data_IF_115597196537
#
_entry.id   IF_115597196537
#
_cell.length_a   1.000
_cell.length_b   1.000
_cell.length_c   1.000
_cell.angle_alpha   90.00
_cell.angle_beta   90.00
_cell.angle_gamma   90.00
#
_symmetry.space_group_name_H-M   'P 1'
#
loop_
_entity.id
_entity.type
_entity.pdbx_description
1 polymer ?
#
# COMPACT_ATOMS: atom_id res chain seq x y z
N UNK A 1 -22.65 -8.53 -13.05
CA UNK A 1 -22.33 -9.29 -14.31
C UNK A 1 -21.91 -10.39 -14.49
N UNK A 2 -21.89 -11.31 -14.76
CA UNK A 2 -20.57 -12.30 -15.12
C UNK A 2 -19.82 -11.90 -16.13
N UNK A 3 -20.42 -11.42 -17.15
CA UNK A 3 -19.17 -10.81 -18.36
C UNK A 3 -18.31 -9.53 -17.96
N UNK A 4 -18.65 -9.11 -16.98
CA UNK A 4 -17.72 -7.74 -16.56
C UNK A 4 -16.53 -8.42 -15.58
N UNK A 5 -17.19 -9.46 -15.01
CA UNK A 5 -16.02 -10.44 -14.57
C UNK A 5 -14.98 -10.95 -15.07
N UNK A 6 -15.54 -11.90 -16.26
CA UNK A 6 -14.69 -12.48 -16.69
C UNK A 6 -13.66 -11.25 -17.64
N UNK A 7 -14.16 -10.56 -18.43
CA UNK A 7 -13.27 -9.08 -18.76
C UNK A 7 -12.65 -8.74 -17.81
N UNK A 8 -12.92 -8.20 -16.66
CA UNK A 8 -12.12 -7.81 -15.60
C UNK A 8 -10.64 -8.96 -15.17
N UNK A 9 -10.93 -10.46 -15.20
CA UNK A 9 -9.75 -11.23 -14.60
C UNK A 9 -9.40 -11.45 -15.54
N UNK A 10 -9.63 -11.51 -17.17
CA UNK A 10 -8.67 -11.61 -18.18
C UNK A 10 -8.19 -9.85 -18.26
N UNK A 11 -7.95 -9.24 -18.20
CA UNK A 11 -7.54 -7.75 -18.27
C UNK A 11 -6.10 -7.50 -17.15
N UNK A 12 -6.68 -8.36 -15.94
CA UNK A 12 -5.60 -8.87 -14.94
C UNK A 12 -4.65 -9.74 -15.53
N UNK A 13 -5.01 -10.46 -15.96
CA UNK A 13 -4.05 -11.78 -16.16
C UNK A 13 -3.32 -11.26 -17.42
N UNK A 14 -3.55 -10.08 -18.07
CA UNK A 14 -3.00 -9.59 -18.97
C UNK A 14 -2.86 -9.97 -20.39
N UNK A 15 -4.08 -11.15 -20.42
CA UNK A 15 -4.69 -12.35 -21.67
C UNK A 15 -5.22 -11.12 -22.85
N UNK A 16 -4.73 -11.12 -23.93
CA UNK A 16 -5.78 -10.88 -25.29
C UNK A 16 -6.91 -11.68 -25.17
N UNK A 17 -7.91 -11.09 -26.08
CA UNK A 17 -8.88 -12.06 -25.96
C UNK A 17 -8.97 -13.79 -26.66
N UNK A 18 -8.08 -13.62 -27.45
CA UNK A 18 -7.52 -14.90 -28.17
C UNK A 18 -6.39 -15.72 -27.62
N UNK A 19 -5.90 -14.88 -27.02
CA UNK A 19 -4.72 -16.13 -25.95
C UNK A 19 -5.43 -16.83 -24.84
N UNK A 20 -6.99 -16.43 -23.87
CA UNK A 20 -7.66 -16.28 -23.11
C UNK A 20 -8.52 -17.67 -23.77
N UNK A 21 -9.20 -17.29 -25.19
CA UNK A 21 -9.54 -18.26 -25.96
C UNK A 21 -8.81 -19.22 -26.20
N UNK A 22 -7.62 -19.67 -26.29
CA UNK A 22 -6.46 -20.93 -26.58
C UNK A 22 -6.18 -21.33 -25.27
N UNK A 23 -6.08 -20.63 -24.39
CA UNK A 23 -5.86 -21.22 -22.55
C UNK A 23 -7.04 -21.60 -22.46
N UNK A 24 -8.48 -21.31 -22.49
CA UNK A 24 -9.66 -22.21 -21.80
C UNK A 24 -10.20 -23.27 -22.89
N UNK A 25 -9.62 -23.34 -23.91
CA UNK A 25 -9.81 -24.12 -25.09
C UNK A 25 -12.01 -23.51 -25.41
N UNK A 26 -11.66 -22.63 -25.66
CA UNK A 26 -13.17 -21.47 -25.94
C UNK A 26 -12.77 -20.69 -27.07
N UNK A 27 -14.02 -20.89 -27.86
CA UNK A 27 -14.17 -19.58 -29.39
C UNK A 27 -13.72 -18.25 -28.31
N UNK A 28 -12.77 -17.12 -29.48
CA UNK A 28 -12.61 -15.81 -28.85
C UNK A 28 -14.18 -15.61 -29.57
N UNK A 29 -15.17 -15.60 -30.13
CA UNK A 29 -16.56 -15.34 -30.36
C UNK A 29 -17.35 -15.39 -29.34
N UNK A 30 -17.11 -16.54 -28.91
CA UNK A 30 -17.92 -17.10 -27.36
C UNK A 30 -17.51 -16.42 -26.13
N UNK A 31 -15.99 -16.22 -25.92
CA UNK A 31 -15.48 -15.42 -24.66
C UNK A 31 -16.16 -14.01 -24.86
N UNK A 32 -16.19 -13.45 -26.48
CA UNK A 32 -15.91 -11.79 -26.35
C UNK A 32 -17.96 -11.81 -26.56
N UNK A 33 -19.10 -12.71 -26.28
CA UNK A 33 -20.47 -12.85 -26.12
C UNK A 33 -20.86 -12.76 -24.64
N UNK A 34 -19.92 -13.50 -23.79
CA UNK A 34 -19.67 -13.70 -22.51
C UNK A 34 -19.63 -12.67 -21.77
N UNK A 35 -18.35 -11.82 -22.00
CA UNK A 35 -17.91 -10.87 -21.95
C UNK A 35 -19.10 -9.76 -21.97
N UNK A 36 -20.06 -9.69 -22.91
CA UNK A 36 -21.00 -8.29 -23.47
C UNK A 36 -22.35 -9.11 -22.68
N UNK A 37 -22.63 -10.33 -21.57
CA UNK A 37 -23.22 -10.89 -21.22
C UNK A 37 -24.44 -11.36 -22.12
N UNK A 38 -24.37 -11.36 -23.26
CA UNK A 38 -25.03 -11.82 -24.59
C UNK A 38 -25.66 -13.03 -24.13
N UNK A 39 -24.78 -14.04 -23.85
CA UNK A 39 -24.85 -15.61 -23.43
C UNK A 39 -23.79 -15.80 -22.00
N UNK A 40 -24.80 -17.05 -21.07
CA UNK A 40 -24.39 -17.47 -20.03
C UNK A 40 -23.29 -18.59 -19.68
N UNK A 41 -22.21 -18.20 -19.45
CA UNK A 41 -21.15 -19.49 -19.68
C UNK A 41 -21.91 -20.73 -19.05
N UNK A 42 -21.74 -21.81 -19.49
CA UNK A 42 -21.56 -23.35 -18.25
C UNK A 42 -20.79 -23.52 -17.37
N UNK A 43 -20.76 -24.13 -16.48
CA UNK A 43 -20.49 -24.79 -14.94
C UNK A 43 -18.78 -25.18 -15.44
N UNK A 44 -19.17 -25.64 -16.83
CA UNK A 44 -17.84 -26.37 -17.29
C UNK A 44 -16.79 -25.48 -17.83
N UNK A 45 -17.59 -24.46 -18.46
CA UNK A 45 -16.70 -23.02 -19.48
C UNK A 45 -15.95 -22.20 -18.28
N UNK A 46 -17.05 -21.77 -16.88
CA UNK A 46 -16.64 -20.84 -15.85
C UNK A 46 -15.22 -21.83 -14.93
N UNK A 47 -15.58 -23.14 -14.96
CA UNK A 47 -14.28 -24.05 -14.51
C UNK A 47 -13.11 -23.80 -15.61
N UNK A 48 -12.98 -23.78 -17.18
CA UNK A 48 -12.05 -23.46 -17.55
C UNK A 48 -11.93 -22.43 -17.62
N UNK A 49 -12.67 -21.48 -17.73
CA UNK A 49 -11.98 -19.32 -17.83
C UNK A 49 -11.33 -19.45 -16.27
N UNK A 50 -11.79 -19.93 -15.37
CA UNK A 50 -11.22 -20.04 -13.76
C UNK A 50 -9.96 -20.32 -13.89
N UNK A 51 -9.61 -21.59 -14.44
CA UNK A 51 -8.16 -22.18 -14.73
C UNK A 51 -7.42 -21.68 -15.77
N UNK A 52 -8.11 -20.74 -16.57
CA UNK A 52 -7.16 -20.26 -17.35
C UNK A 52 -7.15 -18.64 -16.95
N UNK A 53 -7.47 -18.36 -16.18
CA UNK A 53 -7.33 -16.56 -15.38
C UNK A 53 -6.75 -17.05 -14.39
N UNK A 54 -6.36 -17.98 -13.71
CA UNK A 54 -6.00 -18.03 -12.37
C UNK A 54 -6.74 -17.75 -11.25
N UNK A 55 -8.01 -17.78 -11.47
CA UNK A 55 -9.10 -16.99 -10.45
C UNK A 55 -9.70 -18.33 -9.89
N UNK A 56 -10.63 -18.31 -8.96
CA UNK A 56 -11.74 -19.41 -8.33
C UNK A 56 -13.25 -18.81 -8.87
N UNK A 57 -13.35 -19.86 -8.79
CA UNK A 57 -14.59 -19.59 -9.78
C UNK A 57 -15.63 -18.94 -9.07
N UNK A 58 -15.72 -18.65 -8.00
CA UNK A 58 -16.87 -17.82 -6.94
C UNK A 58 -16.23 -16.38 -7.49
N UNK A 59 -15.50 -16.11 -7.94
CA UNK A 59 -14.69 -14.53 -8.48
C UNK A 59 -16.44 -14.13 -9.47
N UNK A 60 -16.75 -15.31 -10.07
CA UNK A 60 -17.25 -14.43 -11.54
C UNK A 60 -18.65 -14.07 -11.16
N UNK A 61 -18.73 -14.72 -9.39
CA UNK A 61 -20.42 -14.11 -9.20
C UNK A 61 -20.15 -13.66 -7.96
N UNK A 62 -19.24 -12.63 -7.95
CA UNK A 62 -19.62 -11.59 -6.95
C UNK A 62 -19.76 -10.07 -7.15
N UNK A 63 -20.57 -9.46 -6.52
CA UNK A 63 -21.83 -8.54 -6.58
C UNK A 63 -21.27 -7.12 -6.54
N UNK A 64 -19.64 -7.13 -6.04
CA UNK A 64 -19.54 -5.41 -5.56
C UNK A 64 -18.72 -4.82 -6.81
N UNK A 65 -19.38 -3.76 -7.26
CA UNK A 65 -18.59 -2.95 -8.33
C UNK A 65 -18.12 -2.13 -7.64
N UNK A 66 -16.69 -1.76 -8.11
CA UNK A 66 -15.74 -0.81 -7.25
C UNK A 66 -15.62 -0.02 -8.72
N UNK A 67 -16.13 1.28 -8.14
CA UNK A 67 -15.29 2.20 -8.84
C UNK A 67 -14.32 3.04 -8.45
N UNK A 68 -12.74 3.02 -9.09
CA UNK A 68 -12.08 3.75 -8.43
C UNK A 68 -11.83 5.35 -9.44
N UNK A 69 -13.13 6.20 -8.57
CA UNK A 69 -13.26 6.87 -9.26
C UNK A 69 -12.39 8.53 -9.23
N UNK A 70 -11.20 8.23 -8.09
CA UNK A 70 -9.85 9.25 -8.27
C UNK A 70 -8.59 8.28 -7.83
N UNK A 71 -8.47 7.69 -8.76
CA UNK A 71 -6.57 7.24 -8.41
C UNK A 71 -5.81 8.43 -9.34
N UNK A 72 -5.82 9.05 -7.57
CA UNK A 72 -4.36 10.24 -8.21
C UNK A 72 -3.23 9.44 -8.82
N UNK A 73 -3.53 9.48 -10.31
CA UNK A 73 -2.45 8.83 -11.13
C UNK A 73 -1.49 9.48 -11.51
N UNK A 74 -0.06 9.57 -10.38
CA UNK A 74 1.06 9.70 -11.14
C UNK A 74 1.25 8.67 -12.30
N UNK A 75 0.62 8.80 -13.14
CA UNK A 75 1.28 8.00 -14.06
C UNK A 75 2.60 7.82 -14.05
N UNK A 76 2.75 6.67 -13.29
CA UNK A 76 4.74 6.26 -13.39
C UNK A 76 4.78 6.05 -14.39
N UNK A 77 5.94 7.17 -14.70
CA UNK A 77 6.06 6.62 -16.50
C UNK A 77 7.29 5.29 -16.58
N UNK A 78 7.13 4.42 -15.10
CA UNK A 78 7.87 3.29 -15.20
C UNK A 78 7.04 2.33 -15.41
N UNK A 79 6.10 1.93 -15.53
CA UNK A 79 4.75 1.25 -15.80
C UNK A 79 4.11 1.03 -16.97
N UNK A 80 4.24 0.17 -17.46
CA UNK A 80 3.51 0.04 -18.70
C UNK A 80 2.16 0.11 -18.81
N UNK A 81 1.10 0.50 -19.67
CA UNK A 81 -0.49 0.25 -19.55
C UNK A 81 -0.75 -0.93 -19.50
N UNK A 82 -0.02 -2.16 -19.42
CA UNK A 82 -0.07 -3.59 -19.12
C UNK A 82 -0.07 -3.73 -17.68
N UNK A 83 0.93 -3.20 -16.90
CA UNK A 83 1.51 -3.75 -15.47
C UNK A 83 0.26 -2.95 -14.77
N UNK A 84 0.31 -1.72 -15.42
CA UNK A 84 -0.92 -0.71 -14.48
C UNK A 84 -2.55 -1.38 -14.26
N UNK A 85 -2.11 -2.01 -15.38
CA UNK A 85 -3.79 -2.68 -15.45
C UNK A 85 -3.77 -4.03 -14.64
N UNK A 86 -2.56 -4.61 -14.53
CA UNK A 86 -2.67 -5.74 -13.22
C UNK A 86 -2.61 -5.16 -11.95
N UNK A 87 -1.90 -4.20 -11.93
CA UNK A 87 -1.75 -3.53 -10.50
C UNK A 87 -3.25 -3.23 -10.09
N UNK A 88 -3.77 -2.38 -10.59
CA UNK A 88 -5.40 -2.15 -10.94
C UNK A 88 -6.76 -3.10 -10.63
N UNK A 89 -5.63 -4.09 -11.15
CA UNK A 89 -6.98 -5.40 -10.86
C UNK A 89 -6.81 -6.49 -9.32
N UNK A 90 -5.42 -6.48 -9.02
CA UNK A 90 -5.07 -6.85 -7.91
C UNK A 90 -5.57 -6.38 -6.34
N UNK A 91 -5.27 -4.79 -6.47
CA UNK A 91 -5.76 -4.19 -6.14
C UNK A 91 -7.53 -3.82 -5.96
N UNK A 92 -8.68 -3.98 -6.75
CA UNK A 92 -9.45 -4.14 -7.21
C UNK A 92 -10.12 -5.10 -6.57
N UNK A 93 -9.28 -6.76 -7.22
CA UNK A 93 -10.09 -7.86 -6.15
C UNK A 93 -9.96 -7.59 -4.44
N UNK A 94 -8.63 -7.23 -4.14
CA UNK A 94 -8.31 -6.63 -2.48
C UNK A 94 -9.24 -6.12 -1.72
N UNK A 95 -9.78 -5.10 -2.88
CA UNK A 95 -10.57 -4.04 -1.86
C UNK A 95 -11.83 -4.94 -2.02
N UNK A 96 -12.38 -5.43 -3.30
CA UNK A 96 -13.59 -6.15 -3.23
C UNK A 96 -13.41 -7.08 -1.88
N UNK A 97 -12.80 -7.90 -1.70
CA UNK A 97 -12.69 -8.71 -0.44
C UNK A 97 -13.04 -7.82 0.48
N UNK A 98 -12.32 -6.79 0.88
CA UNK A 98 -13.08 -5.95 1.91
C UNK A 98 -13.92 -5.64 2.03
N UNK A 99 -14.40 -4.88 0.65
CA UNK A 99 -16.09 -4.14 1.25
C UNK A 99 -16.78 -5.50 1.06
N UNK A 100 -16.67 -6.67 0.67
CA UNK A 100 -17.76 -7.60 0.72
C UNK A 100 -17.91 -8.66 2.62
N UNK A 101 -16.08 -8.07 3.19
CA UNK A 101 -16.06 -8.71 4.50
C UNK A 101 -17.03 -7.43 5.50
N UNK A 102 -16.96 -5.81 5.02
CA UNK A 102 -17.53 -5.24 5.66
C UNK A 102 -18.90 -4.94 4.95
N UNK A 103 -19.47 -5.92 4.85
CA UNK A 103 -21.06 -6.04 4.72
C UNK A 103 -21.75 -6.82 5.54
N UNK A 104 -20.56 -8.02 6.34
CA UNK A 104 -20.57 -9.07 7.47
C UNK A 104 -20.38 -8.80 8.60
N UNK A 105 -19.99 -7.55 9.05
CA UNK A 105 -18.95 -7.39 10.08
C UNK A 105 -19.85 -6.03 10.34
N UNK A 106 -19.83 -5.63 11.89
CA UNK A 106 -20.49 -4.92 12.23
C UNK A 106 -19.79 -2.76 12.11
N UNK A 107 -20.47 -2.03 12.03
CA UNK A 107 -19.72 -0.78 11.61
C UNK A 107 -18.89 -0.71 12.64
N UNK A 108 -18.94 -0.51 13.86
CA UNK A 108 -17.84 -0.41 14.95
C UNK A 108 -16.77 -0.90 14.75
N UNK A 109 -16.44 -1.81 13.64
CA UNK A 109 -15.23 -2.16 13.43
C UNK A 109 -14.42 -1.68 12.01
N UNK A 110 -14.72 -0.88 11.29
CA UNK A 110 -14.70 0.03 10.45
C UNK A 110 -14.63 1.41 10.79
N UNK A 111 -13.67 1.86 11.01
CA UNK A 111 -13.49 3.47 11.07
C UNK A 111 -13.19 4.05 9.49
N UNK A 112 -13.95 5.31 9.42
CA UNK A 112 -13.99 6.07 8.25
C UNK A 112 -13.00 7.17 8.41
N UNK A 113 -12.10 7.20 7.58
CA UNK A 113 -10.74 7.89 7.26
C UNK A 113 -12.11 9.43 7.75
N UNK A 114 -10.99 10.04 8.77
CA UNK A 114 -11.29 11.35 8.88
C UNK A 114 -9.72 12.70 9.55
N UNK A 115 -9.67 13.58 8.70
CA UNK A 115 -8.50 14.27 8.66
C UNK A 115 -8.52 15.01 10.49
N UNK A 116 -7.69 14.74 11.15
CA UNK A 116 -7.56 15.60 12.51
C UNK A 116 -8.39 16.67 12.78
N UNK A 117 -9.10 16.86 13.63
CA UNK A 117 -9.50 18.27 13.65
C UNK A 117 -8.42 19.73 14.38
N UNK A 118 -8.40 20.90 13.50
CA UNK A 118 -7.20 21.80 13.94
C UNK A 118 -6.69 22.22 13.09
N UNK A 119 -6.21 21.15 12.20
CA UNK A 119 -5.31 21.28 11.11
C UNK A 119 -5.46 22.36 10.49
N UNK A 120 -4.20 23.45 10.20
CA UNK A 120 -4.85 24.85 9.73
C UNK A 120 -5.22 24.57 8.16
N UNK A 121 -5.71 25.82 8.21
CA UNK A 121 -6.83 25.20 6.62
C UNK A 121 -5.60 25.42 5.42
N UNK A 122 -4.98 26.88 5.50
CA UNK A 122 -3.84 27.22 4.62
C UNK A 122 -2.26 27.20 5.14
N UNK A 123 -1.24 26.01 4.23
CA UNK A 123 -0.12 25.87 4.79
C UNK A 123 1.22 26.77 3.97
N UNK A 124 1.45 27.65 4.28
CA UNK A 124 2.39 28.73 3.88
C UNK A 124 3.41 28.07 3.37
N UNK A 125 4.34 27.56 4.67
CA UNK A 125 5.84 27.40 4.44
C UNK A 125 5.93 25.60 4.72
N UNK A 126 7.55 25.42 4.64
CA UNK A 126 7.38 23.91 4.89
C UNK A 126 8.02 23.47 6.32
N UNK A 127 8.13 24.79 7.44
CA UNK A 127 7.89 24.58 8.55
C UNK A 127 6.69 24.33 9.44
N UNK A 128 6.11 24.73 8.71
CA UNK A 128 4.14 24.64 9.08
C UNK A 128 3.92 23.24 8.86
N UNK A 129 4.62 22.16 7.71
CA UNK A 129 4.76 21.04 7.49
C UNK A 129 4.90 20.01 9.34
N UNK A 130 6.35 20.69 9.50
CA UNK A 130 6.71 19.63 10.73
C UNK A 130 5.65 19.58 11.29
N UNK A 131 4.99 21.00 12.09
CA UNK A 131 3.48 20.88 12.88
C UNK A 131 2.41 20.49 12.59
N UNK A 132 2.21 20.38 11.33
CA UNK A 132 0.80 19.26 10.50
C UNK A 132 1.42 18.34 11.20
N UNK A 133 2.43 17.62 11.03
CA UNK A 133 2.78 16.30 10.74
C UNK A 133 2.90 15.52 12.79
N UNK A 134 3.27 17.06 13.14
CA UNK A 134 3.29 16.34 14.41
C UNK A 134 1.80 16.32 15.10
N UNK A 135 1.19 17.26 14.94
CA UNK A 135 -0.42 17.89 15.32
C UNK A 135 -1.28 16.77 14.81
N UNK A 136 -0.69 15.52 13.67
CA UNK A 136 -1.68 14.44 13.13
C UNK A 136 -1.34 13.34 13.90
N UNK A 137 0.13 13.39 14.65
CA UNK A 137 0.62 12.60 15.53
C UNK A 137 0.03 12.47 16.70
N UNK A 138 0.02 13.46 17.35
CA UNK A 138 -0.91 13.64 18.35
C UNK A 138 -2.41 13.24 18.55
N UNK A 139 -2.83 13.67 17.23
CA UNK A 139 -4.34 13.58 17.11
C UNK A 139 -4.21 11.61 17.41
N UNK A 140 -3.62 10.80 16.77
CA UNK A 140 -3.60 9.69 16.12
C UNK A 140 -3.07 8.95 17.69
N UNK A 141 -2.21 9.30 18.83
CA UNK A 141 -2.05 9.37 19.96
C UNK A 141 -0.46 8.60 19.67
N UNK A 142 0.53 8.11 18.71
CA UNK A 142 1.39 8.13 18.26
C UNK A 142 2.64 8.31 19.28
N UNK A 143 2.39 9.70 19.81
CA UNK A 143 3.47 10.21 20.47
C UNK A 143 4.41 10.47 19.33
N UNK A 144 6.31 10.45 20.27
CA UNK A 144 7.17 11.05 19.42
C UNK A 144 8.25 9.99 18.65
N UNK A 145 7.99 9.03 19.49
CA UNK A 145 8.68 7.75 19.21
C UNK A 145 8.28 7.13 18.11
N UNK A 146 9.33 6.08 17.80
CA UNK A 146 8.93 4.98 16.29
C UNK A 146 7.72 4.93 16.45
N UNK A 147 6.98 4.68 15.01
CA UNK A 147 5.49 3.82 14.58
C UNK A 147 6.20 2.51 14.55
N UNK A 148 5.39 1.65 15.64
CA UNK A 148 6.10 0.21 15.34
C UNK A 148 5.46 -0.30 13.89
N UNK A 149 4.19 -0.59 13.65
CA UNK A 149 3.51 -0.81 12.26
C UNK A 149 2.79 -0.04 11.53
N UNK A 150 3.10 0.57 10.52
CA UNK A 150 2.70 1.67 9.73
C UNK A 150 1.38 1.40 9.18
N UNK A 151 1.53 0.17 8.35
CA UNK A 151 -0.04 -0.51 7.98
C UNK A 151 -0.94 0.00 8.65
N UNK A 152 -0.95 -0.90 10.33
CA UNK A 152 -1.60 -1.23 10.99
C UNK A 152 -1.97 0.41 11.55
N UNK A 153 -1.09 1.41 11.73
CA UNK A 153 -1.41 2.54 11.74
C UNK A 153 -2.36 3.01 10.95
N UNK A 154 -1.98 3.42 9.95
CA UNK A 154 -2.93 3.60 8.54
C UNK A 154 -4.25 2.85 8.20
N UNK A 155 -4.36 2.14 8.88
CA UNK A 155 -5.80 0.99 8.24
C UNK A 155 -6.73 1.49 9.90
N UNK A 156 -6.03 1.27 10.87
CA UNK A 156 -7.03 1.76 11.68
C UNK A 156 -7.33 2.89 12.05
N UNK A 157 -6.89 4.12 10.59
CA UNK A 157 -7.58 5.55 10.45
C UNK A 157 -8.20 5.22 9.37
N UNK A 158 -8.88 3.83 8.89
CA UNK A 158 -9.71 4.20 7.38
C UNK A 158 -8.82 4.31 6.50
N UNK A 159 -7.63 3.87 6.60
CA UNK A 159 -6.91 3.86 4.92
C UNK A 159 -6.67 2.45 4.58
N UNK A 160 -7.40 2.15 3.84
CA UNK A 160 -6.84 0.76 3.00
C UNK A 160 -5.42 0.97 2.43
N UNK A 161 -4.65 -0.59 3.10
CA UNK A 161 -3.40 -0.54 2.35
C UNK A 161 -3.28 -1.65 1.74
N UNK A 162 -2.80 -2.07 0.26
CA UNK A 162 -1.97 -3.41 -0.22
C UNK A 162 -0.77 -3.47 -0.72
N UNK A 163 -0.38 -4.22 -0.45
CA UNK A 163 1.03 -4.64 -0.79
C UNK A 163 0.65 -5.54 -2.13
N UNK A 164 1.21 -5.14 -3.38
CA UNK A 164 1.26 -6.39 -4.24
C UNK A 164 2.78 -6.67 -4.51
N UNK A 165 2.90 -8.07 -5.08
CA UNK A 165 3.80 -8.67 -5.45
C UNK A 165 4.78 -8.32 -6.76
N UNK A 166 4.28 -7.44 -7.65
CA UNK A 166 4.60 -6.80 -8.62
C UNK A 166 5.95 -5.96 -8.48
N UNK A 167 7.12 -6.41 -8.99
CA UNK A 167 8.31 -5.66 -9.14
C UNK A 167 8.68 -4.75 -10.58
N UNK A 168 8.26 -3.97 -10.42
CA UNK A 168 8.63 -3.36 -12.01
C UNK A 168 9.74 -2.99 -12.32
N UNK A 169 10.77 -3.91 -11.84
CA UNK A 169 12.20 -3.39 -12.02
C UNK A 169 12.51 -2.31 -11.18
N UNK A 170 12.22 -2.44 -9.98
CA UNK A 170 12.59 -1.13 -8.93
C UNK A 170 12.12 -0.12 -9.01
N UNK A 171 11.00 0.36 -9.97
CA UNK A 171 10.17 1.63 -10.49
C UNK A 171 8.88 1.80 -9.57
N UNK A 172 8.23 0.85 -9.45
CA UNK A 172 6.96 1.09 -8.70
C UNK A 172 7.13 1.31 -7.02
N UNK A 173 7.34 2.53 -6.77
CA UNK A 173 7.32 2.66 -5.10
C UNK A 173 5.86 2.49 -4.53
N UNK A 174 4.73 3.38 -5.11
CA UNK A 174 3.83 3.17 -4.74
C UNK A 174 2.35 3.94 -5.31
N UNK A 175 1.35 4.20 -4.68
CA UNK A 175 0.18 4.65 -5.76
C UNK A 175 -1.34 4.90 -4.53
N UNK A 176 -1.81 6.40 -4.76
CA UNK A 176 -2.95 6.42 -3.68
C UNK A 176 -3.95 6.37 -4.38
N UNK A 177 -5.21 5.88 -4.52
CA UNK A 177 -6.31 6.18 -4.85
C UNK A 177 -7.55 6.49 -3.80
N UNK A 178 -8.73 6.71 -4.51
CA UNK A 178 -9.91 6.85 -3.69
C UNK A 178 -10.86 5.57 -4.80
N UNK A 179 -11.62 4.62 -3.38
CA UNK A 179 -12.34 4.20 -4.24
C UNK A 179 -13.80 3.95 -3.28
N UNK A 180 -14.67 3.89 -3.52
CA UNK A 180 -16.01 4.37 -3.14
C UNK A 180 -15.87 5.40 -1.63
N UNK A 181 -15.28 6.43 -2.26
CA UNK A 181 -14.62 7.84 -1.61
C UNK A 181 -13.42 7.24 -0.17
N UNK A 182 -13.45 6.22 -0.06
CA UNK A 182 -12.23 5.95 1.01
C UNK A 182 -11.37 6.10 0.21
N UNK A 183 -9.95 6.07 1.01
CA UNK A 183 -8.70 6.23 0.46
C UNK A 183 -8.15 5.02 0.37
N UNK A 184 -6.99 4.57 -0.64
CA UNK A 184 -6.51 3.11 -0.44
C UNK A 184 -5.11 3.45 -1.30
N UNK A 185 -4.17 3.05 -0.44
CA UNK A 185 -2.66 2.92 -0.73
C UNK A 185 -1.88 1.47 -1.14
N UNK A 186 -1.33 1.72 -2.19
CA UNK A 186 -0.75 0.61 -2.79
C UNK A 186 0.79 1.02 -2.08
N UNK A 187 1.21 -0.38 -2.27
CA UNK A 187 3.05 -0.60 -1.83
C UNK A 187 3.36 -1.47 -2.77
N UNK A 188 4.77 -1.29 -3.33
CA UNK A 188 5.19 -2.97 -3.54
C UNK A 188 5.65 -3.23 -2.40
N UNK A 189 5.46 -4.78 -2.99
CA UNK A 189 6.11 -5.45 -1.76
C UNK A 189 7.65 -6.18 -1.69
N UNK A 190 8.35 -5.75 -2.69
CA UNK A 190 9.44 -6.24 -2.53
C UNK A 190 10.68 -5.17 -2.46
N UNK A 191 10.07 -3.89 -2.01
CA UNK A 191 10.97 -2.68 -1.38
C UNK A 191 11.74 -2.68 0.09
N UNK A 192 12.78 -2.84 0.48
CA UNK A 192 13.17 -2.73 1.44
C UNK A 192 11.70 -1.50 2.60
N UNK A 193 11.92 -2.42 4.20
CA UNK A 193 10.64 -1.99 4.83
C UNK A 193 10.97 0.01 5.28
N UNK A 194 11.85 0.70 4.91
CA UNK A 194 12.08 2.14 5.05
C UNK A 194 11.85 2.58 3.87
N UNK A 195 12.11 1.85 2.66
CA UNK A 195 11.00 2.52 1.46
C UNK A 195 9.55 2.69 1.70
N UNK A 196 9.18 1.06 1.73
CA UNK A 196 7.42 0.91 2.17
C UNK A 196 6.94 2.07 2.93
N UNK A 197 7.73 2.38 4.12
CA UNK A 197 7.31 3.35 5.50
C UNK A 197 7.32 5.01 4.83
N UNK A 198 8.48 5.32 3.96
CA UNK A 198 8.55 6.51 3.58
C UNK A 198 7.48 6.49 2.55
N UNK A 199 7.01 5.97 1.40
CA UNK A 199 6.15 5.46 0.47
C UNK A 199 4.67 5.83 1.58
N UNK A 200 4.46 4.82 2.20
CA UNK A 200 3.01 5.11 3.06
C UNK A 200 3.01 6.71 3.78
N UNK A 201 4.02 7.16 4.47
CA UNK A 201 3.93 8.30 4.76
C UNK A 201 3.86 9.43 3.89
N UNK A 202 4.23 9.40 2.69
CA UNK A 202 4.30 10.08 1.81
C UNK A 202 3.18 10.04 0.95
N UNK A 203 2.31 9.37 0.78
CA UNK A 203 0.91 9.45 0.24
C UNK A 203 -0.02 9.59 1.48
N UNK A 204 -0.02 9.14 2.87
CA UNK A 204 -0.47 9.87 4.04
C UNK A 204 -0.42 11.66 3.86
N UNK A 205 0.71 12.35 3.46
CA UNK A 205 1.36 13.41 3.01
C UNK A 205 -0.01 13.95 1.91
N UNK A 206 0.07 13.17 1.34
CA UNK A 206 -1.01 13.30 0.18
C UNK A 206 -2.23 14.08 0.58
N UNK A 207 -2.91 13.01 1.12
CA UNK A 207 -4.18 13.51 2.12
C UNK A 207 -4.26 14.18 3.02
N UNK A 208 -3.42 14.30 3.99
CA UNK A 208 -3.48 15.77 4.66
C UNK A 208 -2.92 16.58 4.41
N UNK A 209 -2.62 17.10 3.51
CA UNK A 209 -2.11 18.55 3.05
C UNK A 209 -3.04 18.70 1.46
N UNK A 210 -3.75 18.11 1.54
CA UNK A 210 -4.25 18.38 -0.05
C UNK A 210 -5.59 19.30 0.15
N UNK A 211 -5.68 20.23 -0.57
CA UNK A 211 -6.00 21.48 -0.96
C UNK A 211 -6.31 22.68 0.35
N UNK A 212 -4.98 22.29 0.96
CA UNK A 212 -4.40 23.28 2.37
C UNK A 212 -2.51 23.91 1.76
N UNK A 213 -2.39 23.34 0.95
CA UNK A 213 -1.23 23.86 0.46
C UNK A 213 -1.28 25.18 -0.36
N UNK A 214 -0.17 26.06 0.30
CA UNK A 214 0.14 27.57 -0.33
C UNK A 214 0.14 27.26 -1.58
N UNK A 215 -0.27 27.82 -3.50
CA UNK A 215 0.20 27.46 -4.61
C UNK A 215 1.68 27.56 -4.83
N UNK A 216 1.96 28.23 -4.09
CA UNK A 216 3.61 28.71 -4.14
C UNK A 216 4.73 27.62 -3.66
N UNK A 217 3.94 26.77 -3.19
CA UNK A 217 4.54 25.35 -2.27
C UNK A 217 4.29 24.36 -3.00
N UNK A 218 5.48 23.82 -3.66
CA UNK A 218 5.42 22.24 -4.35
C UNK A 218 4.90 21.13 -3.59
N UNK A 219 3.78 20.44 -4.30
CA UNK A 219 3.62 19.52 -3.57
C UNK A 219 4.02 18.58 -2.74
N UNK A 220 4.72 18.01 -4.12
CA UNK A 220 5.83 16.86 -3.84
C UNK A 220 6.81 16.89 -2.87
N UNK A 221 7.32 18.03 -2.66
CA UNK A 221 8.30 18.33 -1.77
C UNK A 221 7.49 18.64 -0.62
N UNK A 222 6.40 18.89 -0.45
CA UNK A 222 5.67 19.04 0.92
C UNK A 222 5.12 17.66 1.39
N UNK A 223 4.90 16.72 0.76
CA UNK A 223 4.50 15.62 1.15
C UNK A 223 5.66 14.36 1.39
N UNK A 224 6.88 14.78 0.75
CA UNK A 224 8.08 14.39 0.93
C UNK A 224 8.86 14.91 2.38
N UNK A 225 8.66 16.38 2.72
CA UNK A 225 9.09 17.02 4.63
C UNK A 225 7.55 16.35 5.08
N UNK A 226 6.40 16.52 4.81
CA UNK A 226 5.42 15.74 5.84
C UNK A 226 6.09 14.11 6.35
N UNK A 227 5.86 13.07 5.35
CA UNK A 227 6.53 11.97 5.68
C UNK A 227 7.81 11.87 6.75
N UNK A 228 9.25 12.33 6.16
CA UNK A 228 9.92 12.76 7.02
C UNK A 228 9.77 13.14 8.38
N UNK A 229 8.74 13.65 8.54
CA UNK A 229 8.78 14.37 10.06
C UNK A 229 7.53 14.18 10.57
N UNK A 230 6.73 13.13 9.66
CA UNK A 230 6.23 12.25 10.28
C UNK A 230 6.44 10.59 11.09
N UNK A 231 7.59 10.69 10.01
CA UNK A 231 8.22 9.33 10.79
C UNK A 231 9.19 9.72 11.56
N UNK A 232 10.11 10.73 11.79
CA UNK A 232 10.65 11.06 12.69
C UNK A 232 11.25 12.41 12.73
N UNK A 233 9.92 12.81 13.65
CA UNK A 233 9.61 13.95 14.19
C UNK A 233 10.77 15.40 14.62
N UNK A 234 10.62 16.28 14.65
CA UNK A 234 12.05 17.18 14.96
C UNK A 234 12.54 16.73 16.61
N UNK A 235 11.99 17.16 17.04
CA UNK A 235 12.15 16.81 19.32
C UNK A 235 12.86 15.25 18.84
N UNK A 236 12.71 14.33 17.66
CA UNK A 236 13.27 13.00 17.88
C UNK A 236 14.65 13.09 17.26
N UNK A 237 14.68 13.79 16.22
CA UNK A 237 16.01 14.53 15.60
C UNK A 237 16.91 15.13 15.88
N UNK A 238 16.60 15.63 17.05
CA UNK A 238 17.55 16.44 17.63
C UNK A 238 18.05 15.66 18.99
N UNK A 239 17.02 14.94 19.75
CA UNK A 239 17.39 13.96 20.74
C UNK A 239 18.27 12.74 20.27
N UNK A 240 17.87 12.17 18.58
CA UNK A 240 19.30 11.56 18.39
C UNK A 240 20.61 11.83 17.60
N UNK A 241 20.80 12.81 17.27
CA UNK A 241 21.34 13.68 16.76
C UNK A 241 22.33 15.11 17.27
N UNK A 242 21.43 15.43 18.29
CA UNK A 242 22.15 16.65 18.77
C UNK A 242 21.54 17.72 17.99
N UNK A 243 22.37 18.93 18.37
CA UNK A 243 22.18 20.36 17.94
C UNK A 243 22.54 20.60 16.82
N UNK A 244 24.34 20.31 16.56
CA UNK A 244 24.77 20.29 15.52
C UNK A 244 26.12 18.90 15.21
N UNK A 245 26.19 18.73 13.32
CA UNK A 245 27.06 17.91 13.26
C UNK A 245 27.80 18.36 12.26
N UNK A 246 29.41 18.07 11.74
CA UNK A 246 29.91 17.99 10.77
C UNK A 246 30.00 16.78 9.98
N UNK A 247 30.05 15.63 10.79
CA UNK A 247 29.86 14.43 9.91
C UNK A 247 28.48 13.73 10.38
N UNK A 248 27.74 12.73 10.05
CA UNK A 248 27.11 12.05 9.90
C UNK A 248 27.88 10.37 9.82
N UNK A 249 28.02 9.97 11.17
CA UNK A 249 28.89 8.45 10.86
C UNK A 249 27.65 7.25 9.88
N UNK A 250 27.90 6.62 9.11
CA UNK A 250 26.94 5.72 8.61
C UNK A 250 26.64 4.78 9.47
N UNK A 251 26.97 4.36 9.84
CA UNK A 251 26.80 3.21 11.30
C UNK A 251 26.10 3.65 12.24
N UNK A 252 26.08 4.63 12.56
CA UNK A 252 25.19 5.52 13.45
C UNK A 252 23.72 6.25 12.65
N UNK A 253 23.70 6.24 11.80
CA UNK A 253 22.51 5.87 10.68
C UNK A 253 21.80 5.07 10.89
N UNK A 254 22.38 3.97 9.80
CA UNK A 254 22.21 2.76 10.24
C UNK A 254 21.53 1.89 11.24
N UNK A 255 21.53 2.21 12.52
CA UNK A 255 21.28 1.95 14.10
C UNK A 255 20.55 2.88 13.76
N UNK A 256 19.50 4.18 13.33
CA UNK A 256 18.90 5.03 13.95
C UNK A 256 17.76 4.26 12.68
N UNK A 257 18.12 4.11 11.42
CA UNK A 257 17.13 3.49 10.57
C UNK A 257 17.02 2.31 11.14
N UNK A 258 17.59 1.07 11.61
CA UNK A 258 16.42 -0.03 12.29
C UNK A 258 15.73 0.23 13.37
N UNK A 259 16.28 1.77 14.03
CA UNK A 259 15.37 1.88 15.07
C UNK A 259 13.80 2.41 14.62
N UNK A 260 13.87 3.06 13.69
CA UNK A 260 13.16 4.39 13.02
C UNK A 260 12.25 4.05 12.09
N UNK A 261 12.56 2.97 11.38
CA UNK A 261 12.85 2.68 9.98
C UNK A 261 12.77 3.94 8.76
N UNK A 262 13.94 4.85 9.02
CA UNK A 262 13.55 5.97 8.01
C UNK A 262 15.41 5.74 7.67
N UNK A 263 15.36 5.46 5.57
CA UNK A 263 16.35 5.37 5.40
C UNK A 263 17.75 5.91 6.33
N UNK A 264 19.14 5.64 5.70
CA UNK A 264 20.17 6.54 6.04
C UNK A 264 20.12 7.93 5.39
N UNK A 265 19.54 7.89 3.67
CA UNK A 265 19.40 8.91 3.01
C UNK A 265 18.63 10.11 3.78
N UNK A 266 17.31 9.50 4.52
CA UNK A 266 15.94 10.20 4.40
C UNK A 266 16.71 10.91 6.57
N UNK A 267 17.11 10.32 7.33
CA UNK A 267 18.00 10.87 7.88
C UNK A 267 19.33 12.33 7.95
N UNK A 268 19.46 11.53 6.85
CA UNK A 268 20.62 12.78 6.17
C UNK A 268 19.78 14.17 6.08
N UNK A 269 18.57 13.96 5.00
CA UNK A 269 17.98 14.69 4.84
C UNK A 269 17.19 15.51 5.94
N UNK A 270 16.64 15.01 7.06
CA UNK A 270 16.17 15.45 8.48
C UNK A 270 16.98 16.10 8.97
N UNK A 271 18.65 15.59 9.09
CA UNK A 271 19.69 16.93 9.84
C UNK A 271 19.86 17.66 9.06
N UNK A 272 19.77 17.95 7.72
CA UNK A 272 20.16 19.30 6.96
C UNK A 272 18.63 19.84 7.05
N UNK A 273 17.58 19.26 6.76
CA UNK A 273 16.55 20.36 7.28
C UNK A 273 15.90 20.97 8.66
N UNK A 274 16.85 20.43 9.59
CA UNK A 274 16.73 21.18 10.97
C UNK A 274 17.94 21.50 11.63
N UNK A 275 18.79 21.94 10.29
CA UNK A 275 20.06 23.06 10.39
C UNK A 275 21.15 21.89 11.16
N UNK A 276 21.14 21.11 11.44
CA UNK A 276 21.51 20.33 12.15
C UNK A 276 23.05 19.79 11.33
N UNK A 277 22.92 19.50 10.01
CA UNK A 277 23.64 19.04 9.17
C UNK A 277 23.67 20.09 8.07
N UNK A 278 25.28 20.96 7.90
CA UNK A 278 25.34 21.46 6.84
C UNK A 278 24.91 21.06 5.23
N UNK A 279 24.88 22.39 4.22
CA UNK A 279 25.10 21.45 2.71
C UNK A 279 26.03 21.19 2.49
N UNK A 280 27.26 21.56 2.89
CA UNK A 280 28.48 21.27 2.18
C UNK A 280 28.21 19.56 3.03
N UNK A 281 27.97 19.23 4.10
CA UNK A 281 28.48 17.94 5.27
C UNK A 281 27.43 17.14 4.07
N UNK A 282 26.21 17.32 4.31
CA UNK A 282 25.26 16.67 3.22
C UNK A 282 25.82 16.31 1.98
N UNK A 283 26.68 17.11 1.43
CA UNK A 283 27.45 16.61 -0.36
C UNK A 283 27.47 15.71 -0.11
N UNK A 284 28.98 15.77 1.24
CA UNK A 284 29.90 14.85 1.28
C UNK A 284 29.13 13.73 1.47
N UNK A 285 28.32 13.43 2.36
CA UNK A 285 27.65 11.99 3.40
C UNK A 285 26.80 11.57 1.79
N UNK A 286 26.37 12.20 0.83
CA UNK A 286 25.49 12.12 -0.34
C UNK A 286 26.91 11.50 -1.80
N UNK A 287 28.15 12.09 -0.97
CA UNK A 287 29.32 11.74 -2.14
C UNK A 287 29.73 9.79 -1.51
N UNK A 288 29.97 10.03 -0.66
CA UNK A 288 30.23 8.31 0.24
C UNK A 288 28.91 7.49 -0.09
N UNK A 289 27.87 8.00 0.05
CA UNK A 289 26.65 7.13 -0.69
C UNK A 289 26.93 6.45 -1.96
N UNK A 290 26.94 7.19 -2.76
CA UNK A 290 27.30 7.37 -4.43
C UNK A 290 28.28 6.22 -4.48
N UNK A 291 29.69 6.67 -3.76
CA UNK A 291 30.41 5.40 -4.18
C UNK A 291 30.93 4.37 -3.42
N UNK A 292 30.14 4.25 -2.69
CA UNK A 292 29.66 2.62 -1.82
C UNK A 292 28.60 2.11 -2.60
N UNK A 293 28.09 2.82 -3.44
CA UNK A 293 26.49 2.40 -4.34
C UNK A 293 25.45 2.23 -3.36
N UNK A 294 25.34 2.88 -2.18
CA UNK A 294 24.53 3.22 -1.11
C UNK A 294 23.43 3.60 -1.36
N UNK A 295 23.47 4.72 -2.47
CA UNK A 295 22.54 5.04 -3.31
C UNK A 295 20.73 4.44 -3.77
N UNK A 296 21.40 3.44 -4.17
CA UNK A 296 20.59 2.23 -4.76
C UNK A 296 20.25 1.28 -3.89
N UNK A 297 20.92 0.78 -3.18
CA UNK A 297 20.44 -0.09 -2.27
C UNK A 297 21.64 -0.12 -0.80
N UNK A 298 20.90 0.92 0.56
CA UNK A 298 21.47 0.98 1.98
C UNK A 298 22.21 -0.47 1.91
N UNK A 299 23.13 -0.47 2.52
CA UNK A 299 24.18 -1.14 3.28
C UNK A 299 23.24 -2.86 4.19
N UNK A 300 23.25 -3.66 4.26
CA UNK A 300 22.83 -4.81 5.32
C UNK A 300 22.82 -4.62 6.53
N UNK A 301 22.36 -4.59 7.83
CA UNK A 301 21.12 -5.28 7.70
C UNK A 301 19.69 -4.39 6.65
N UNK A 302 18.94 -4.41 5.45
CA UNK A 302 17.68 -3.99 5.11
C UNK A 302 16.69 -3.74 6.83
N UNK A 303 15.67 -2.47 7.23
CA UNK A 303 14.60 -2.38 7.65
C UNK A 303 13.84 -3.79 7.25
N UNK A 304 13.04 -4.47 8.20
CA UNK A 304 11.88 -5.25 8.05
C UNK A 304 10.54 -4.71 7.19
N UNK A 305 10.17 -5.58 5.84
CA UNK A 305 8.86 -5.07 5.55
C UNK A 305 7.87 -5.04 6.39
N UNK A 306 6.78 -3.93 5.96
CA UNK A 306 5.75 -3.94 6.39
C UNK A 306 4.78 -4.89 6.40
N UNK A 307 4.08 -5.47 6.93
CA UNK A 307 2.83 -6.73 6.53
C UNK A 307 1.22 -6.13 6.80
N UNK A 308 0.37 -6.75 5.93
CA UNK A 308 -1.03 -6.49 5.90
C UNK A 308 -1.55 -7.44 6.69
N UNK A 309 -1.99 -6.92 7.93
CA UNK A 309 -2.85 -8.40 9.02
C UNK A 309 -4.38 -7.76 9.41
N UNK A 310 -4.61 -6.49 9.15
CA UNK A 310 -6.12 -6.50 9.77
C UNK A 310 -6.96 -7.28 8.85
N UNK A 311 -6.62 -7.37 8.13
CA UNK A 311 -7.63 -7.85 6.84
C UNK A 311 -8.10 -9.16 7.44
N UNK A 312 -6.84 -10.06 7.67
CA UNK A 312 -6.67 -11.43 8.00
C UNK A 312 -7.22 -11.44 9.07
N UNK A 313 -7.10 -10.48 10.44
CA UNK A 313 -7.30 -10.57 11.37
C UNK A 313 -9.09 -10.20 11.71
N UNK A 314 -9.45 -9.52 10.67
CA UNK A 314 -11.00 -9.23 10.51
C UNK A 314 -11.80 -10.46 10.03
N UNK A 315 -11.12 -11.01 9.19
CA UNK A 315 -11.75 -12.55 8.41
C UNK A 315 -11.85 -13.34 10.00
N UNK A 316 -10.81 -13.74 10.43
CA UNK A 316 -10.70 -15.00 11.69
C UNK A 316 -11.82 -14.21 12.67
N UNK A 317 -11.76 -13.18 13.00
CA UNK A 317 -12.84 -12.46 14.21
C UNK A 317 -14.08 -12.47 13.44
N UNK A 318 -14.73 -12.51 12.18
CA UNK A 318 -16.09 -12.50 11.71
C UNK A 318 -16.31 -13.67 11.93
N UNK A 319 -15.42 -15.03 11.33
CA UNK A 319 -15.72 -16.50 11.82
C UNK A 319 -16.03 -16.92 13.30
N UNK A 320 -15.16 -16.24 13.92
CA UNK A 320 -15.12 -16.61 15.58
C UNK A 320 -16.45 -15.99 16.10
N UNK A 321 -17.23 -14.94 15.59
CA UNK A 321 -18.53 -14.76 16.21
C UNK A 321 -19.58 -14.98 14.91
N UNK A 322 -19.22 -15.77 14.06
CA UNK A 322 -20.26 -16.68 13.69
C UNK A 322 -20.90 -16.00 12.11
N UNK A 323 -20.22 -14.65 12.29
CA UNK A 323 -20.48 -13.45 11.25
C UNK A 323 -20.71 -14.02 9.52
N UNK A 324 -19.58 -15.28 9.24
CA UNK A 324 -19.62 -15.79 8.56
C UNK A 324 -19.18 -17.11 8.43
N UNK A 325 -19.56 -18.22 7.62
CA UNK A 325 -19.23 -19.52 7.77
C UNK A 325 -17.63 -20.04 7.04
N UNK A 326 -17.29 -21.00 7.19
CA UNK A 326 -15.94 -21.51 6.68
C UNK A 326 -15.86 -21.09 5.29
N UNK A 327 -16.77 -21.20 4.24
CA UNK A 327 -16.90 -21.11 2.94
C UNK A 327 -16.49 -20.04 2.25
N UNK A 328 -16.99 -19.03 3.16
CA UNK A 328 -16.68 -17.41 3.26
C UNK A 328 -15.63 -17.71 3.89
N UNK A 329 -15.12 -17.57 4.79
CA UNK A 329 -13.90 -16.78 5.23
C UNK A 329 -12.44 -17.81 4.34
N UNK A 330 -12.71 -18.85 3.58
CA UNK A 330 -11.59 -19.45 2.73
C UNK A 330 -11.55 -18.60 1.65
N UNK A 331 -12.88 -18.20 1.27
CA UNK A 331 -13.35 -17.21 -0.42
C UNK A 331 -12.45 -15.60 0.09
N UNK A 332 -12.55 -15.59 1.11
CA UNK A 332 -12.27 -13.83 1.31
C UNK A 332 -10.58 -13.85 1.68
N UNK A 333 -10.09 -15.16 2.32
CA UNK A 333 -8.50 -15.26 1.98
C UNK A 333 -8.13 -15.52 0.89
N UNK A 334 -8.69 -15.99 -0.03
CA UNK A 334 -8.26 -16.70 -1.57
C UNK A 334 -7.59 -17.94 -1.48
N UNK A 335 -8.18 -19.06 -0.17
CA UNK A 335 -7.41 -20.33 -0.15
C UNK A 335 -9.13 -21.09 0.33
N UNK A 336 -8.29 -22.30 -0.03
CA UNK A 336 -9.29 -23.52 -0.21
C UNK A 336 -9.84 -24.32 1.54
N UNK A 337 -10.74 -24.70 1.26
CA UNK A 337 -11.73 -24.99 2.61
C UNK A 337 -10.66 -25.96 3.73
N UNK A 338 -9.68 -26.65 3.17
CA UNK A 338 -8.38 -27.95 3.76
C UNK A 338 -7.38 -26.48 4.53
N UNK A 339 -7.21 -25.56 3.40
CA UNK A 339 -6.36 -24.60 3.83
C UNK A 339 -6.53 -24.02 4.98
N UNK A 340 -8.06 -23.26 4.77
CA UNK A 340 -8.54 -22.27 6.22
C UNK A 340 -8.42 -23.68 7.17
N UNK A 341 -9.08 -24.90 7.04
CA UNK A 341 -8.47 -25.70 8.40
C UNK A 341 -7.52 -25.78 8.73
N UNK A 342 -6.41 -25.83 8.35
CA UNK A 342 -5.18 -25.84 8.62
C UNK A 342 -4.32 -24.53 9.30
N UNK A 343 -4.72 -23.66 8.32
CA UNK A 343 -4.08 -22.42 9.16
C UNK A 343 -5.39 -21.95 10.78
N UNK A 344 -6.34 -22.67 10.54
CA UNK A 344 -7.34 -22.51 11.98
C UNK A 344 -6.57 -23.32 13.11
N UNK A 345 -5.83 -24.13 12.79
CA UNK A 345 -5.35 -25.15 14.17
C UNK A 345 -3.78 -24.72 14.17
N UNK A 346 -3.44 -23.73 13.21
CA UNK A 346 -1.86 -23.37 13.33
C UNK A 346 -1.27 -24.29 12.48
N UNK A 347 -1.70 -24.49 11.53
CA UNK A 347 -0.88 -25.59 10.86
C UNK A 347 -0.79 -24.38 9.57
N UNK A 348 -0.71 -23.88 9.07
CA UNK A 348 -0.88 -22.93 8.05
C UNK A 348 0.67 -23.11 7.26
N UNK A 349 0.51 -23.50 6.11
CA UNK A 349 1.65 -23.14 5.33
C UNK A 349 1.51 -22.00 4.65
N UNK A 350 2.70 -20.59 5.05
CA UNK A 350 2.05 -19.52 4.41
C UNK A 350 2.65 -19.87 3.03
N UNK A 351 1.89 -19.25 1.49
CA UNK A 351 2.94 -18.91 0.27
C UNK A 351 4.21 -18.81 0.61
N UNK A 352 4.32 -17.74 0.95
CA UNK A 352 5.73 -17.05 1.48
C UNK A 352 7.15 -18.08 1.21
N UNK A 353 6.52 -19.30 2.40
CA UNK A 353 7.67 -20.43 2.19
C UNK A 353 7.94 -21.41 0.81
N UNK A 354 7.30 -21.10 -0.10
CA UNK A 354 7.67 -21.67 -1.09
C UNK A 354 7.61 -21.63 -2.56
#
# INVERSE_FOLDING_TARGET
>A
MIGRRIQQARRAAGLPLRALAQQAGISAMAISKYERDEIVPSSGVLLALSKALGVRVEYFFREVEITLEQISYRKNPALSDREETKVLAEVGDHLERWLELERFIPTSWSTPFALPDGLPETVVDFDQIEAVAIQVRRAWDLGLNPIPDLIDTLEGRGIKVFTVAYNAHDKFNGLSARANGKPVVVIGKSWPGDNQRFTLAHELGHLVLHGRLNPALDEEKACHRFAGSFLVPKPAVFNALGQSRTWLEPQELMLLKQEWGLSMGGWSFRAAENGILSKSGMSTFWQLMRSRGWKQREPEPQYRQEEERLFEQRVYRALAEDLIGESKAAELLGMNLAQLRACRNMECSHAADQ
#
